data_IF_231092693804
#
_entry.id   IF_231092693804
#
_cell.length_a   1.000
_cell.length_b   1.000
_cell.length_c   1.000
_cell.angle_alpha   90.00
_cell.angle_beta   90.00
_cell.angle_gamma   90.00
#
_symmetry.space_group_name_H-M   'P 1'
#
loop_
_entity.id
_entity.type
_entity.pdbx_description
1 polymer ?
#
# COMPACT_ATOMS: atom_id res chain seq x y z
N UNK A 1 1.05 -5.06 -22.08
CA UNK A 1 2.46 -5.00 -20.92
C UNK A 1 2.03 -4.08 -19.64
N UNK A 2 2.81 -2.78 -20.25
CA UNK A 2 2.67 -1.56 -19.14
C UNK A 2 1.24 -0.88 -19.04
N UNK A 3 0.56 -1.11 -20.02
CA UNK A 3 -0.82 -0.71 -19.87
C UNK A 3 -1.91 -1.49 -18.85
N UNK A 4 -1.58 -3.05 -18.85
CA UNK A 4 -2.25 -3.75 -18.12
C UNK A 4 -1.62 -3.55 -16.55
N UNK A 5 -0.41 -3.26 -16.31
CA UNK A 5 0.20 -2.44 -15.44
C UNK A 5 -0.70 -1.06 -14.58
N UNK A 6 -0.74 -0.22 -15.65
CA UNK A 6 -1.03 0.88 -15.19
C UNK A 6 -2.79 0.63 -14.91
N UNK A 7 -3.47 -0.09 -15.41
CA UNK A 7 -4.89 -0.80 -14.75
C UNK A 7 -4.54 -1.44 -13.58
N UNK A 8 -4.18 -2.03 -13.41
CA UNK A 8 -3.69 -2.86 -12.05
C UNK A 8 -3.47 -1.77 -10.98
N UNK A 9 -2.42 -0.93 -11.42
CA UNK A 9 -2.24 0.18 -10.46
C UNK A 9 -3.44 1.53 -10.23
N UNK A 10 -3.92 1.55 -11.00
CA UNK A 10 -5.01 2.49 -10.78
C UNK A 10 -6.17 1.73 -10.60
N UNK A 11 -6.53 -0.02 -10.28
CA UNK A 11 -7.77 -0.25 -10.06
C UNK A 11 -7.63 -0.67 -8.38
N UNK A 12 -5.90 -1.43 -8.16
CA UNK A 12 -6.05 -1.89 -7.02
C UNK A 12 -6.31 -1.13 -5.93
N UNK A 13 -7.14 -1.78 -4.54
CA UNK A 13 -6.66 -1.29 -3.21
C UNK A 13 -5.44 -1.80 -2.29
N UNK A 14 -5.20 -2.70 -2.99
CA UNK A 14 -3.93 -3.39 -2.09
C UNK A 14 -2.26 -2.62 -2.85
N UNK A 15 -2.31 -1.98 -3.84
CA UNK A 15 -1.02 -1.42 -4.53
C UNK A 15 -0.55 -0.53 -3.25
N UNK A 16 0.69 -0.24 -2.72
CA UNK A 16 1.41 0.04 -2.02
C UNK A 16 1.75 1.26 -2.98
N UNK A 17 1.54 2.64 -2.71
CA UNK A 17 2.64 3.64 -3.27
C UNK A 17 3.59 4.33 -2.16
N UNK A 18 4.48 5.52 -2.39
CA UNK A 18 4.93 6.06 -1.68
C UNK A 18 4.33 7.23 -1.72
N UNK A 19 4.65 7.90 -0.60
CA UNK A 19 4.46 9.06 -0.98
C UNK A 19 5.42 10.38 -0.62
N UNK A 20 4.71 12.02 -1.54
CA UNK A 20 6.59 12.73 -1.39
C UNK A 20 7.32 12.76 -0.12
N UNK A 21 8.10 13.35 -0.44
CA UNK A 21 9.07 13.44 0.84
C UNK A 21 8.73 14.29 2.17
N UNK A 22 7.86 15.32 1.48
CA UNK A 22 7.19 16.40 2.46
C UNK A 22 6.18 15.81 3.19
N UNK A 23 5.82 14.67 2.92
CA UNK A 23 4.16 13.96 3.32
C UNK A 23 4.42 14.42 5.11
N UNK A 24 3.45 15.23 5.96
CA UNK A 24 3.31 14.97 7.34
C UNK A 24 1.83 14.42 7.28
N UNK A 25 2.15 13.08 8.15
CA UNK A 25 0.84 12.50 8.13
C UNK A 25 0.14 13.04 9.61
N UNK A 26 0.71 14.03 10.60
CA UNK A 26 -0.07 15.00 11.04
C UNK A 26 -0.91 15.99 11.17
N UNK A 27 -0.77 16.54 9.84
CA UNK A 27 -1.03 17.58 9.05
C UNK A 27 -2.60 17.23 8.62
N UNK A 28 -3.29 15.68 8.63
CA UNK A 28 -4.25 15.56 7.89
C UNK A 28 -5.39 15.23 8.71
N UNK A 29 -5.32 16.34 9.53
CA UNK A 29 -6.48 16.80 10.39
C UNK A 29 -7.16 15.38 10.78
N UNK A 30 -6.51 14.41 11.49
CA UNK A 30 -7.41 12.85 11.99
C UNK A 30 -8.02 12.25 11.18
N UNK A 31 -8.03 12.23 10.01
CA UNK A 31 -8.37 11.61 8.59
C UNK A 31 -7.65 10.45 8.12
N UNK A 32 -7.24 9.36 8.83
CA UNK A 32 -6.29 8.47 8.56
C UNK A 32 -6.59 7.68 6.80
N UNK A 33 -8.30 7.34 6.60
CA UNK A 33 -8.59 6.95 5.73
C UNK A 33 -8.61 7.47 4.27
N UNK A 34 -6.96 7.64 3.60
CA UNK A 34 -6.94 7.60 1.96
C UNK A 34 -7.62 6.99 1.20
N UNK A 35 -7.79 7.37 -0.17
CA UNK A 35 -8.39 6.38 -0.98
C UNK A 35 -7.56 6.49 -2.06
N UNK A 36 -5.96 6.35 -1.77
CA UNK A 36 -5.48 5.90 -3.17
C UNK A 36 -5.91 5.43 -4.63
N UNK A 37 -6.96 4.89 -4.65
CA UNK A 37 -7.47 4.15 -6.58
C UNK A 37 -7.94 5.64 -6.49
N UNK A 38 -8.17 6.23 -5.97
CA UNK A 38 -9.20 7.03 -6.50
C UNK A 38 -8.66 9.16 -6.67
N UNK A 39 -7.18 8.77 -5.88
CA UNK A 39 -5.79 9.76 -6.20
C UNK A 39 -5.60 9.18 -7.63
N UNK A 40 -5.17 7.99 -7.84
CA UNK A 40 -4.74 7.17 -9.01
C UNK A 40 -5.50 7.76 -10.48
N UNK A 41 -6.33 7.58 -10.18
CA UNK A 41 -7.55 7.83 -11.28
C UNK A 41 -7.79 9.22 -11.97
N UNK A 42 -7.68 10.23 -10.70
CA UNK A 42 -7.56 11.44 -11.01
C UNK A 42 -6.37 11.52 -11.78
N UNK A 43 -5.04 11.26 -10.98
CA UNK A 43 -3.60 11.76 -11.91
C UNK A 43 -4.01 10.84 -13.22
N UNK A 44 -4.25 9.70 -13.61
CA UNK A 44 -4.57 9.07 -15.00
C UNK A 44 -5.17 10.22 -15.53
N UNK A 45 -6.65 10.27 -15.12
CA UNK A 45 -7.19 11.65 -15.90
C UNK A 45 -6.55 12.98 -16.34
N UNK A 46 -6.00 13.59 -15.24
CA UNK A 46 -5.03 14.89 -15.43
C UNK A 46 -3.85 14.27 -16.67
N UNK A 47 -3.68 13.15 -16.80
CA UNK A 47 -1.81 13.14 -17.46
C UNK A 47 -2.47 12.38 -19.28
N UNK A 48 -3.63 12.06 -19.15
CA UNK A 48 -4.61 11.94 -20.98
C UNK A 48 -4.85 13.59 -21.26
N UNK A 49 -4.94 14.54 -20.24
CA UNK A 49 -4.96 15.91 -20.85
C UNK A 49 -3.31 16.67 -21.01
N UNK A 50 -2.65 16.36 -20.57
CA UNK A 50 -1.19 16.49 -21.18
C UNK A 50 -0.85 16.39 -22.26
N UNK A 51 -0.32 17.48 -22.91
CA UNK A 51 0.31 17.03 -24.40
C UNK A 51 1.89 16.63 -24.11
N UNK A 52 1.98 15.15 -24.87
CA UNK A 52 3.70 13.99 -24.60
C UNK A 52 4.45 15.25 -24.80
N UNK A 53 5.50 15.39 -24.39
CA UNK A 53 6.95 15.76 -24.72
C UNK A 53 6.89 16.96 -24.03
N UNK A 54 6.02 17.96 -23.67
CA UNK A 54 5.65 18.56 -22.92
C UNK A 54 6.00 18.56 -21.22
N UNK A 55 7.09 19.26 -20.62
CA UNK A 55 7.46 19.55 -19.67
C UNK A 55 5.85 20.36 -18.68
N UNK A 56 5.49 20.00 -17.79
CA UNK A 56 4.81 20.23 -16.46
C UNK A 56 5.12 20.66 -15.44
N UNK A 57 4.79 21.68 -14.46
CA UNK A 57 5.18 21.56 -13.23
C UNK A 57 4.02 20.87 -11.92
N UNK A 58 4.62 20.50 -10.93
CA UNK A 58 4.07 20.02 -10.50
C UNK A 58 2.96 20.62 -9.50
N UNK A 59 3.40 21.91 -8.83
CA UNK A 59 2.47 23.05 -8.81
C UNK A 59 1.02 22.67 -9.68
N UNK A 60 1.23 23.02 -10.84
CA UNK A 60 0.00 23.39 -12.27
C UNK A 60 -1.02 22.20 -11.76
N UNK A 61 -0.21 20.58 -11.61
CA UNK A 61 -1.28 19.99 -11.53
C UNK A 61 -1.77 19.50 -10.36
N UNK A 62 -1.38 20.31 -9.19
CA UNK A 62 -1.86 19.81 -8.25
C UNK A 62 -3.10 20.72 -7.53
N UNK A 63 -2.04 22.07 -8.51
CA UNK A 63 -3.67 22.63 -8.69
C UNK A 63 -5.04 22.60 -9.35
N UNK A 64 -5.13 22.26 -10.66
CA UNK A 64 -5.82 21.82 -11.44
C UNK A 64 -6.93 20.35 -10.93
N UNK A 65 -5.76 19.56 -10.00
CA UNK A 65 -6.68 18.36 -9.31
C UNK A 65 -7.44 18.88 -8.07
N UNK A 66 -7.12 19.95 -7.37
CA UNK A 66 -7.48 20.69 -6.26
C UNK A 66 -8.45 21.00 -6.33
N UNK A 67 -9.10 22.45 -7.54
CA UNK A 67 -10.00 22.63 -8.21
C UNK A 67 -11.28 21.97 -8.77
N UNK A 68 -10.54 20.68 -9.37
CA UNK A 68 -11.72 19.88 -10.12
C UNK A 68 -12.45 19.62 -8.81
N UNK A 69 -11.45 18.47 -7.70
CA UNK A 69 -12.36 18.04 -6.86
C UNK A 69 -11.18 18.39 -5.54
N UNK A 70 -11.26 19.27 -5.03
CA UNK A 70 -10.53 18.95 -3.52
C UNK A 70 -10.90 17.56 -2.30
N UNK A 71 -11.41 16.89 -2.71
CA UNK A 71 -12.01 15.62 -2.02
C UNK A 71 -11.17 14.34 -2.41
N UNK A 72 -10.51 14.59 -3.69
CA UNK A 72 -10.18 13.58 -4.75
C UNK A 72 -9.52 12.27 -3.97
N UNK A 73 -9.14 12.33 -2.96
CA UNK A 73 -8.66 11.00 -1.84
C UNK A 73 -8.84 10.79 -0.56
N UNK A 74 -10.64 11.74 -0.53
CA UNK A 74 -11.60 11.18 0.16
C UNK A 74 -12.72 11.48 0.13
N UNK A 75 -13.40 10.59 -1.24
CA UNK A 75 -14.63 11.03 -1.80
C UNK A 75 -15.61 10.69 -0.75
N UNK A 76 -16.13 9.88 0.21
CA UNK A 76 -17.05 9.67 0.99
C UNK A 76 -16.86 11.37 1.88
N UNK A 77 -15.83 12.17 2.40
CA UNK A 77 -16.14 13.11 3.16
C UNK A 77 -16.68 14.53 2.63
N UNK A 78 -17.06 14.37 0.76
CA UNK A 78 -17.87 15.06 0.28
C UNK A 78 -19.19 15.26 0.60
N UNK A 79 -19.83 14.28 1.38
CA UNK A 79 -20.79 14.12 1.25
C UNK A 79 -20.84 14.58 3.44
N UNK A 80 -20.06 14.41 4.20
CA UNK A 80 -20.26 15.48 5.91
C UNK A 80 -20.64 16.34 5.97
N UNK A 81 -21.59 16.26 6.82
CA UNK A 81 -22.67 17.46 7.81
C UNK A 81 -21.76 18.51 8.44
N UNK A 82 -22.25 19.56 9.00
CA UNK A 82 -21.73 20.25 9.98
C UNK A 82 -20.76 19.96 10.86
N UNK A 83 -20.17 18.48 11.60
CA UNK A 83 -19.16 18.13 12.52
C UNK A 83 -18.08 17.86 11.27
N UNK A 84 -18.13 17.75 10.33
CA UNK A 84 -17.16 17.34 9.29
C UNK A 84 -16.84 18.89 8.88
N UNK A 85 -17.64 19.91 8.60
CA UNK A 85 -16.74 21.55 8.25
C UNK A 85 -15.13 22.04 8.57
N UNK A 86 -15.32 21.83 10.07
CA UNK A 86 -14.09 22.00 11.40
C UNK A 86 -12.90 21.07 11.01
N UNK A 87 -13.06 20.28 10.37
CA UNK A 87 -11.87 19.29 9.94
C UNK A 87 -11.58 19.25 9.29
N UNK A 88 -12.48 19.61 7.55
CA UNK A 88 -12.46 20.00 6.50
C UNK A 88 -11.39 21.06 6.10
N UNK A 89 -12.17 22.29 7.09
CA UNK A 89 -11.40 23.64 6.69
C UNK A 89 -9.86 23.21 7.16
N UNK A 90 -9.29 22.92 8.27
CA UNK A 90 -7.99 22.38 8.57
C UNK A 90 -7.24 21.51 7.29
N UNK A 91 -8.21 20.63 7.21
CA UNK A 91 -7.82 19.38 6.22
C UNK A 91 -7.18 20.18 4.62
N UNK A 92 -8.62 21.48 4.46
CA UNK A 92 -8.31 22.32 2.98
C UNK A 92 -6.64 22.85 3.36
N UNK A 93 -6.68 23.64 4.10
CA UNK A 93 -5.41 24.50 4.86
C UNK A 93 -4.07 23.79 4.48
N UNK A 94 -4.40 22.89 4.77
CA UNK A 94 -2.84 21.70 4.92
C UNK A 94 -3.04 20.76 3.13
N UNK A 95 -4.05 20.47 2.43
CA UNK A 95 -4.31 19.92 1.28
C UNK A 95 -2.90 19.87 0.61
N UNK A 96 -2.18 20.56 0.56
CA UNK A 96 -0.44 20.46 -0.11
C UNK A 96 0.31 19.89 0.34
N UNK A 97 0.50 19.90 1.77
CA UNK A 97 0.98 18.65 2.72
C UNK A 97 0.41 17.61 3.00
N UNK A 98 -0.51 17.52 2.57
CA UNK A 98 -1.26 15.89 2.82
C UNK A 98 -1.10 15.41 1.54
N UNK A 99 -2.60 15.57 0.66
CA UNK A 99 -2.90 15.15 -0.55
C UNK A 99 -2.00 15.40 -1.50
N UNK A 100 -1.41 16.42 -1.52
CA UNK A 100 0.04 17.13 -2.45
C UNK A 100 0.75 16.48 -2.44
N UNK A 101 1.21 16.08 -1.23
CA UNK A 101 2.67 15.32 -1.17
C UNK A 101 2.25 13.53 -1.52
N UNK A 102 1.34 13.07 -1.32
CA UNK A 102 0.76 11.79 -1.77
C UNK A 102 0.60 11.32 -3.56
N UNK A 103 0.03 12.60 -4.16
CA UNK A 103 -0.22 12.91 -5.23
C UNK A 103 0.69 12.91 -6.16
N UNK A 104 2.03 13.46 -5.59
CA UNK A 104 3.19 13.66 -5.47
C UNK A 104 3.97 12.46 -5.71
N UNK A 105 4.06 12.03 -4.54
CA UNK A 105 4.68 10.21 -4.81
C UNK A 105 4.03 9.07 -5.60
N UNK A 106 2.71 9.22 -6.22
CA UNK A 106 2.48 8.73 -6.79
C UNK A 106 2.87 8.61 -8.26
N UNK A 107 3.22 9.97 -8.50
CA UNK A 107 3.34 9.94 -9.80
C UNK A 107 5.15 10.01 -10.01
N UNK A 108 6.10 10.33 -9.05
CA UNK A 108 7.52 10.08 -8.70
C UNK A 108 7.43 8.61 -8.57
N UNK A 109 7.12 7.81 -7.93
CA UNK A 109 7.20 6.11 -7.89
C UNK A 109 6.49 5.47 -9.22
N UNK A 110 5.22 4.80 -8.89
CA UNK A 110 5.06 3.66 -9.48
C UNK A 110 4.82 4.27 -10.96
N UNK A 111 4.28 5.47 -11.25
CA UNK A 111 4.32 6.02 -12.87
C UNK A 111 5.74 6.38 -13.61
N UNK A 112 6.59 7.19 -12.65
CA UNK A 112 7.63 7.20 -13.31
C UNK A 112 8.90 5.98 -13.26
N UNK A 113 8.82 4.96 -12.21
CA UNK A 113 9.08 3.66 -12.39
C UNK A 113 8.30 2.93 -13.99
N UNK A 114 7.56 2.93 -14.25
CA UNK A 114 6.91 2.33 -15.38
C UNK A 114 6.93 3.28 -16.67
N UNK A 115 7.75 4.52 -16.61
CA UNK A 115 8.43 5.28 -17.71
C UNK A 115 7.52 5.77 -18.45
N UNK A 116 6.04 5.84 -17.88
CA UNK A 116 4.85 7.14 -18.15
C UNK A 116 5.03 8.08 -17.82
N UNK A 117 5.85 8.57 -17.08
CA UNK A 117 6.63 9.84 -16.84
C UNK A 117 7.92 9.89 -16.53
N UNK A 118 8.00 11.18 -17.03
CA UNK A 118 9.99 12.00 -16.58
C UNK A 118 9.79 12.72 -15.65
N UNK A 119 10.80 12.91 -14.72
CA UNK A 119 10.43 13.95 -13.95
C UNK A 119 11.66 14.79 -14.36
N UNK A 120 11.77 16.08 -13.23
CA UNK A 120 12.22 17.25 -13.63
C UNK A 120 12.53 18.17 -12.25
N UNK A 121 13.71 17.62 -11.77
CA UNK A 121 14.09 18.44 -10.46
C UNK A 121 14.95 19.79 -10.79
N UNK A 122 14.53 21.18 -9.75
CA UNK A 122 15.36 22.15 -10.01
C UNK A 122 16.96 21.47 -9.27
N UNK A 123 17.58 21.92 -9.49
CA UNK A 123 19.19 21.41 -9.00
C UNK A 123 19.62 21.70 -7.78
N UNK A 124 19.65 20.51 -6.95
CA UNK A 124 19.92 20.73 -5.61
C UNK A 124 21.32 21.86 -5.64
N UNK A 125 21.56 23.34 -5.41
CA UNK A 125 22.75 24.07 -5.16
C UNK A 125 23.88 23.07 -4.57
N UNK A 126 24.58 22.52 -5.24
CA UNK A 126 26.31 21.63 -4.82
C UNK A 126 26.08 22.14 -2.97
N UNK A 127 26.12 21.99 -2.23
CA UNK A 127 27.06 22.19 -0.81
C UNK A 127 27.68 21.84 -0.88
N UNK A 128 28.93 23.15 -1.11
CA UNK A 128 30.30 23.00 -0.67
C UNK A 128 31.17 21.80 0.05
N UNK A 129 32.18 20.96 -0.19
CA UNK A 129 31.99 19.94 0.33
C UNK A 129 31.89 19.08 0.13
N UNK A 130 31.23 18.27 -1.08
CA UNK A 130 30.88 16.84 -1.76
C UNK A 130 30.07 16.11 -0.41
N UNK A 131 29.38 16.74 0.21
CA UNK A 131 28.29 16.15 0.80
C UNK A 131 26.67 15.66 -0.42
N UNK A 132 26.40 14.51 -0.36
CA UNK A 132 25.06 14.48 -0.94
C UNK A 132 23.65 15.62 -0.84
N UNK A 133 23.28 16.13 -1.88
CA UNK A 133 22.55 17.41 -1.33
C UNK A 133 21.26 16.20 -0.56
N UNK A 134 20.67 16.89 0.07
CA UNK A 134 19.38 16.29 0.63
C UNK A 134 18.28 15.76 -0.63
N UNK A 135 17.10 14.80 -0.08
CA UNK A 135 16.74 14.61 -1.48
C UNK A 135 15.70 15.49 -1.36
N UNK A 136 15.25 15.73 -2.47
CA UNK A 136 14.18 16.58 -2.94
C UNK A 136 13.25 16.06 -3.37
N UNK A 137 11.50 16.56 -3.57
CA UNK A 137 10.97 16.10 -4.54
C UNK A 137 10.78 16.84 -5.68
N UNK A 138 10.37 16.07 -7.26
CA UNK A 138 10.30 16.27 -8.23
C UNK A 138 9.57 17.99 -8.47
N UNK A 139 9.76 18.53 -9.34
CA UNK A 139 9.83 20.08 -9.11
C UNK A 139 8.97 20.25 -11.10
N UNK A 140 9.00 19.25 -11.77
CA UNK A 140 8.05 19.31 -12.92
C UNK A 140 8.42 17.46 -13.94
N UNK A 141 6.77 17.82 -14.52
CA UNK A 141 6.89 16.26 -14.91
C UNK A 141 6.41 16.71 -16.26
N UNK A 142 6.55 15.20 -16.76
CA UNK A 142 6.48 15.58 -18.54
C UNK A 142 5.83 14.19 -18.75
N UNK A 143 4.83 13.76 -19.43
CA UNK A 143 4.48 12.49 -20.32
C UNK A 143 5.35 12.27 -21.64
N UNK A 144 5.87 10.69 -20.95
CA UNK A 144 6.60 10.49 -22.12
C UNK A 144 5.38 9.98 -23.46
N UNK A 145 6.74 9.97 -24.52
CA UNK A 145 5.61 9.30 -25.51
C UNK A 145 4.97 7.73 -25.57
N UNK A 146 5.45 7.43 -24.84
CA UNK A 146 5.06 5.48 -23.87
C UNK A 146 4.23 6.31 -23.10
N UNK A 147 4.07 7.20 -22.52
CA UNK A 147 2.79 7.13 -21.16
C UNK A 147 1.26 7.87 -22.27
N UNK A 148 2.04 8.55 -23.29
CA UNK A 148 0.78 8.88 -24.40
C UNK A 148 0.12 8.20 -24.63
N UNK A 149 0.81 6.75 -25.45
CA UNK A 149 0.80 5.70 -26.49
C UNK A 149 -0.40 5.21 -25.56
N UNK A 150 -0.20 4.96 -23.99
CA UNK A 150 -0.76 4.01 -23.20
C UNK A 150 -1.85 4.47 -22.62
N UNK A 151 -1.77 5.76 -22.34
CA UNK A 151 -3.37 6.96 -21.84
C UNK A 151 -3.96 6.94 -22.92
N UNK A 152 -4.05 7.03 -24.32
CA UNK A 152 -4.98 7.86 -24.95
C UNK A 152 -5.41 6.69 -26.21
N UNK A 153 -4.85 5.14 -25.64
CA UNK A 153 -5.60 4.43 -26.18
C UNK A 153 -6.90 4.14 -25.32
N UNK A 154 -7.90 4.40 -25.79
CA UNK A 154 -9.35 4.40 -25.18
C UNK A 154 -10.13 2.84 -24.69
N UNK A 155 -10.41 2.90 -24.19
CA UNK A 155 -11.36 0.95 -23.68
C UNK A 155 -12.08 1.49 -24.95
N UNK A 156 -11.23 0.84 -26.57
CA UNK A 156 -11.66 -0.27 -26.92
C UNK A 156 -12.19 -1.17 -26.34
N UNK A 157 -13.47 -1.69 -26.54
CA UNK A 157 -13.80 -2.84 -26.81
C UNK A 157 -12.58 -3.99 -26.38
N UNK A 158 -13.11 -5.05 -24.99
CA UNK A 158 -12.97 -6.02 -25.50
C UNK A 158 -12.85 -6.86 -26.64
N UNK A 159 -12.28 -6.66 -27.74
CA UNK A 159 -12.00 -7.02 -29.19
C UNK A 159 -10.85 -7.78 -29.09
N UNK A 160 -11.24 -8.83 -29.45
CA UNK A 160 -10.11 -10.40 -29.71
C UNK A 160 -8.91 -9.56 -29.73
N UNK A 161 -7.90 -9.45 -29.45
CA UNK A 161 -6.49 -9.66 -29.12
C UNK A 161 -6.13 -10.99 -29.42
N UNK A 162 -6.55 -11.74 -30.72
CA UNK A 162 -6.42 -13.35 -31.02
C UNK A 162 -5.24 -12.65 -31.92
N UNK A 163 -2.96 -12.50 -31.22
CA UNK A 163 -2.24 -12.74 -31.62
C UNK A 163 -0.98 -12.18 -30.88
N UNK A 164 -0.97 -11.58 -29.60
CA UNK A 164 -0.43 -10.87 -28.72
C UNK A 164 0.15 -12.59 -27.72
N UNK A 165 0.70 -13.97 -27.92
CA UNK A 165 0.79 -14.64 -27.37
C UNK A 165 2.25 -13.72 -26.25
N UNK A 166 1.03 -13.94 -25.06
CA UNK A 166 2.17 -13.27 -23.62
C UNK A 166 3.61 -13.72 -24.48
N UNK A 167 4.55 -12.91 -23.98
CA UNK A 167 6.07 -13.75 -25.07
C UNK A 167 6.38 -14.24 -23.23
N UNK A 168 6.32 -15.54 -23.09
CA UNK A 168 6.58 -16.12 -22.13
C UNK A 168 8.39 -15.81 -22.01
N UNK A 169 8.84 -15.60 -21.23
CA UNK A 169 9.91 -14.97 -21.11
C UNK A 169 10.83 -15.38 -20.09
N UNK A 170 9.73 -16.17 -18.76
CA UNK A 170 10.51 -16.78 -18.26
C UNK A 170 10.70 -18.40 -17.91
N UNK A 171 11.89 -18.82 -18.02
CA UNK A 171 12.27 -20.54 -17.42
C UNK A 171 12.63 -20.56 -16.15
N UNK A 172 11.76 -21.88 -15.58
CA UNK A 172 12.10 -22.42 -14.34
C UNK A 172 12.13 -23.32 -14.37
N UNK A 173 14.00 -23.75 -13.47
CA UNK A 173 14.26 -24.86 -13.53
C UNK A 173 13.96 -25.35 -12.54
N UNK A 174 14.26 -26.84 -12.66
CA UNK A 174 14.38 -27.81 -11.28
C UNK A 174 15.08 -27.43 -10.13
N UNK A 175 16.17 -26.96 -9.79
CA UNK A 175 17.11 -26.02 -8.86
C UNK A 175 16.36 -25.12 -8.36
N UNK A 176 15.29 -24.51 -8.62
CA UNK A 176 14.43 -23.55 -8.09
C UNK A 176 14.51 -22.10 -8.80
N UNK A 177 15.72 -21.97 -9.65
CA UNK A 177 16.11 -20.59 -10.18
C UNK A 177 14.98 -20.57 -11.39
N UNK A 178 14.39 -18.71 -11.18
CA UNK A 178 13.92 -18.70 -12.27
C UNK A 178 14.73 -17.62 -13.14
N UNK A 179 14.54 -17.80 -14.03
CA UNK A 179 15.37 -16.81 -15.25
C UNK A 179 14.49 -16.22 -16.54
N UNK A 180 14.32 -14.81 -16.47
CA UNK A 180 14.02 -13.80 -17.20
C UNK A 180 15.10 -13.79 -17.84
N UNK A 181 14.70 -14.50 -19.29
CA UNK A 181 15.94 -14.14 -20.51
C UNK A 181 15.74 -13.16 -21.39
N UNK A 182 14.59 -11.91 -20.99
CA UNK A 182 14.96 -10.95 -21.51
C UNK A 182 13.94 -9.73 -20.43
N UNK A 183 14.14 -8.18 -20.26
CA UNK A 183 13.76 -7.10 -19.91
C UNK A 183 11.84 -7.50 -19.75
N UNK A 184 11.52 -8.19 -19.29
CA UNK A 184 10.22 -8.16 -18.88
C UNK A 184 9.84 -7.83 -17.10
N UNK A 185 9.60 -6.68 -16.95
CA UNK A 185 9.03 -6.15 -16.05
C UNK A 185 7.81 -6.71 -15.22
N UNK A 186 6.93 -6.48 -16.18
CA UNK A 186 5.49 -7.32 -15.76
C UNK A 186 6.04 -8.80 -15.25
N UNK A 187 6.25 -9.96 -15.62
CA UNK A 187 7.05 -10.81 -15.15
C UNK A 187 8.13 -10.88 -13.99
N UNK A 188 9.04 -9.99 -14.07
CA UNK A 188 9.76 -9.29 -12.64
C UNK A 188 9.12 -8.91 -11.82
N UNK A 189 7.82 -7.95 -11.66
CA UNK A 189 7.32 -7.27 -10.54
C UNK A 189 6.10 -8.53 -10.28
N UNK A 190 5.63 -9.72 -10.80
CA UNK A 190 4.51 -10.34 -10.81
C UNK A 190 5.33 -11.70 -9.48
N UNK A 191 6.63 -11.54 -10.12
CA UNK A 191 7.19 -12.80 -9.18
C UNK A 191 8.23 -12.18 -8.09
N UNK A 192 8.51 -10.92 -7.69
CA UNK A 192 9.12 -10.05 -6.23
C UNK A 192 8.48 -11.11 -5.35
N UNK A 193 6.82 -10.83 -4.84
CA UNK A 193 6.34 -11.07 -4.07
C UNK A 193 6.60 -12.59 -3.62
N UNK A 194 6.90 -13.66 -4.54
CA UNK A 194 7.42 -14.87 -3.42
C UNK A 194 8.76 -15.12 -4.27
N UNK A 195 9.77 -14.26 -5.18
CA UNK A 195 11.02 -14.75 -5.06
C UNK A 195 11.79 -13.94 -4.53
N UNK A 196 13.40 -14.86 -4.57
CA UNK A 196 14.23 -13.77 -4.42
C UNK A 196 15.19 -13.22 -5.05
N UNK A 197 15.23 -11.61 -5.54
CA UNK A 197 16.17 -11.44 -6.34
C UNK A 197 17.42 -12.11 -6.05
N UNK A 198 18.46 -12.33 -7.27
CA UNK A 198 19.91 -12.50 -7.19
C UNK A 198 20.61 -11.48 -8.14
N UNK A 199 19.77 -11.36 -9.26
CA UNK A 199 20.26 -10.31 -10.11
C UNK A 199 18.93 -9.64 -10.99
N UNK A 200 19.32 -8.14 -11.56
CA UNK A 200 18.55 -7.97 -12.13
C UNK A 200 19.39 -7.24 -13.24
N UNK A 201 19.09 -7.34 -14.71
CA UNK A 201 19.67 -7.32 -15.84
C UNK A 201 18.81 -7.80 -16.91
N UNK A 202 19.64 -7.57 -18.25
CA UNK A 202 19.42 -8.30 -19.37
C UNK A 202 18.96 -9.42 -19.46
N UNK A 203 19.65 -10.74 -18.37
CA UNK A 203 18.86 -11.44 -18.19
C UNK A 203 18.82 -11.42 -16.72
N UNK A 204 17.66 -11.35 -15.92
CA UNK A 204 17.39 -11.05 -14.44
C UNK A 204 16.93 -12.96 -13.85
N UNK A 205 17.82 -13.21 -12.42
CA UNK A 205 17.66 -14.54 -12.40
C UNK A 205 17.03 -14.08 -10.38
N UNK A 206 16.09 -14.94 -10.37
CA UNK A 206 15.50 -14.77 -8.94
C UNK A 206 15.50 -16.27 -8.59
N UNK A 207 15.30 -17.24 -7.34
CA UNK A 207 15.12 -17.87 -6.75
C UNK A 207 13.69 -18.37 -5.83
N UNK A 208 13.15 -19.03 -6.24
CA UNK A 208 12.29 -19.20 -5.29
C UNK A 208 12.96 -20.42 -3.93
N UNK A 209 12.28 -19.62 -2.79
CA UNK A 209 12.86 -20.02 -1.33
C UNK A 209 11.69 -20.75 -0.66
N UNK A 210 11.55 -21.17 0.12
CA UNK A 210 10.72 -21.51 1.38
C UNK A 210 10.60 -20.09 1.95
N UNK A 211 10.95 -19.28 2.19
CA UNK A 211 10.74 -17.98 3.18
C UNK A 211 10.70 -16.94 2.28
N UNK A 212 10.84 -17.36 1.02
CA UNK A 212 10.22 -16.36 0.20
C UNK A 212 8.51 -16.77 -0.20
N UNK A 213 8.35 -17.93 -0.27
CA UNK A 213 7.20 -18.18 -0.68
C UNK A 213 6.23 -18.30 0.51
N UNK A 214 6.56 -18.56 1.62
CA UNK A 214 5.49 -18.37 2.98
C UNK A 214 5.69 -16.77 3.57
N UNK A 215 6.67 -15.91 3.33
CA UNK A 215 6.12 -14.53 2.80
C UNK A 215 5.04 -14.38 2.37
N UNK A 216 5.08 -14.72 1.03
CA UNK A 216 3.69 -14.00 0.42
C UNK A 216 2.58 -15.03 0.29
N UNK A 217 2.81 -15.83 1.33
CA UNK A 217 1.16 -16.16 1.78
C UNK A 217 1.00 -15.51 2.79
N UNK A 218 1.88 -15.33 3.80
CA UNK A 218 1.47 -13.95 4.85
C UNK A 218 0.82 -12.79 4.61
N UNK A 219 1.07 -12.48 3.39
CA UNK A 219 0.36 -11.18 2.34
C UNK A 219 -1.33 -11.55 2.09
N UNK A 220 -1.07 -12.85 2.19
CA UNK A 220 -2.47 -13.25 2.03
C UNK A 220 -3.14 -13.63 0.40
N UNK A 221 -1.78 -14.26 -0.26
CA UNK A 221 -1.68 -15.06 -1.75
C UNK A 221 -1.89 -16.29 -1.07
N UNK A 222 -2.60 -16.73 -2.28
CA UNK A 222 -2.94 -18.34 -2.59
C UNK A 222 -1.65 -18.97 -3.41
N UNK A 223 -1.23 -20.16 -2.73
CA UNK A 223 -0.25 -21.44 -3.62
C UNK A 223 -0.74 -21.50 -5.01
N UNK A 224 -1.78 -21.38 -5.46
CA UNK A 224 -2.45 -22.33 -6.82
C UNK A 224 -2.72 -20.72 -7.59
N UNK A 225 -2.66 -19.51 -6.91
CA UNK A 225 -2.25 -17.85 -7.80
C UNK A 225 -0.82 -18.06 -8.08
N UNK A 226 0.13 -18.28 -7.33
CA UNK A 226 1.76 -18.19 -7.32
C UNK A 226 1.57 -19.26 -8.39
N UNK A 227 1.59 -20.86 -8.10
CA UNK A 227 1.92 -21.73 -9.57
C UNK A 227 1.46 -21.48 -10.79
N UNK A 228 0.12 -20.53 -10.84
CA UNK A 228 -0.86 -20.11 -12.07
C UNK A 228 0.29 -19.12 -13.11
N UNK A 229 0.68 -17.97 -12.28
CA UNK A 229 1.24 -16.72 -12.24
C UNK A 229 2.81 -18.02 -12.76
N UNK A 230 3.37 -18.56 -12.40
CA UNK A 230 4.52 -19.35 -12.85
C UNK A 230 4.44 -20.15 -14.48
N UNK A 231 3.10 -21.03 -14.32
CA UNK A 231 2.61 -21.50 -16.15
C UNK A 231 2.29 -20.54 -16.95
N UNK A 232 1.56 -19.43 -16.64
CA UNK A 232 1.51 -18.21 -17.32
C UNK A 232 2.31 -17.60 -18.18
N UNK A 233 3.52 -17.20 -17.42
CA UNK A 233 4.68 -16.92 -17.64
C UNK A 233 5.64 -17.57 -18.22
N UNK A 234 5.90 -18.98 -18.03
CA UNK A 234 7.15 -19.92 -18.31
C UNK A 234 7.21 -20.14 -19.68
N UNK A 235 8.32 -20.31 -20.65
CA UNK A 235 8.33 -21.09 -21.36
C UNK A 235 7.95 -22.12 -21.92
N UNK A 236 8.31 -23.21 -20.67
CA UNK A 236 8.22 -24.65 -20.67
C UNK A 236 6.96 -24.65 -19.41
N UNK A 237 6.60 -26.12 -19.73
CA UNK A 237 5.81 -26.65 -18.52
C UNK A 237 6.84 -26.60 -16.80
N UNK A 238 5.85 -26.18 -15.97
CA UNK A 238 6.83 -25.97 -15.02
C UNK A 238 7.73 -27.67 -14.42
N UNK A 239 9.21 -27.61 -13.55
CA UNK A 239 9.42 -28.80 -13.69
C UNK A 239 8.25 -29.47 -12.57
N UNK A 240 8.16 -30.71 -12.82
CA UNK A 240 7.23 -31.03 -11.89
C UNK A 240 7.64 -31.51 -10.22
N UNK A 241 9.29 -31.32 -9.71
CA UNK A 241 9.73 -31.31 -8.34
C UNK A 241 8.98 -29.76 -7.99
N UNK A 242 9.49 -28.88 -9.11
CA UNK A 242 8.94 -27.28 -8.40
C UNK A 242 7.94 -27.42 -7.77
N UNK A 243 6.98 -27.85 -8.78
CA UNK A 243 5.11 -27.29 -8.40
C UNK A 243 4.94 -28.63 -6.90
N UNK A 244 5.28 -29.68 -6.89
CA UNK A 244 5.48 -30.47 -5.81
C UNK A 244 5.94 -29.64 -4.65
N UNK A 245 7.37 -29.25 -4.44
CA UNK A 245 7.61 -28.82 -3.38
C UNK A 245 7.18 -27.24 -3.29
N UNK A 246 6.52 -26.46 -3.74
CA UNK A 246 6.02 -25.17 -3.44
C UNK A 246 4.65 -25.49 -2.75
N UNK A 247 3.70 -26.55 -3.40
CA UNK A 247 3.00 -26.91 -2.07
C UNK A 247 3.39 -27.63 -1.00
N UNK A 248 4.16 -27.76 -1.30
CA UNK A 248 4.47 -28.79 0.25
C UNK A 248 5.03 -27.55 1.73
N UNK A 249 5.58 -26.89 1.19
CA UNK A 249 6.11 -25.85 1.81
C UNK A 249 4.56 -24.91 2.12
N UNK A 250 3.69 -24.50 1.22
CA UNK A 250 2.50 -23.70 1.57
C UNK A 250 1.33 -24.78 2.15
N UNK A 251 1.51 -26.25 2.51
CA UNK A 251 1.51 -26.96 3.94
C UNK A 251 1.67 -26.29 4.79
N UNK A 252 3.01 -26.29 4.91
CA UNK A 252 4.04 -25.88 6.37
C UNK A 252 3.54 -24.49 6.91
N UNK A 253 2.85 -23.82 6.06
CA UNK A 253 2.73 -22.56 6.25
C UNK A 253 1.92 -22.58 7.55
N UNK A 254 2.05 -21.87 8.82
CA UNK A 254 1.55 -21.50 9.95
C UNK A 254 1.27 -20.32 10.03
N UNK A 255 0.54 -19.39 10.55
CA UNK A 255 0.47 -18.14 10.79
C UNK A 255 0.19 -17.78 12.58
N UNK A 256 0.82 -16.98 13.02
CA UNK A 256 0.58 -16.38 14.30
C UNK A 256 0.37 -14.92 14.52
N UNK A 257 -0.78 -14.45 15.62
CA UNK A 257 -1.01 -12.89 15.31
C UNK A 257 -0.79 -13.06 16.69
N UNK A 258 0.21 -11.79 16.54
CA UNK A 258 0.94 -11.38 17.82
C UNK A 258 0.24 -9.79 18.12
N UNK A 259 -0.62 -9.33 18.79
CA UNK A 259 -0.80 -8.36 19.08
C UNK A 259 -0.95 -7.71 20.54
N UNK A 260 -0.83 -6.21 20.48
CA UNK A 260 -0.71 -5.90 21.89
C UNK A 260 -1.85 -5.35 22.33
N UNK A 261 -2.89 -5.77 23.74
CA UNK A 261 -3.86 -6.09 24.14
C UNK A 261 -4.38 -5.45 25.36
N UNK A 262 -4.92 -4.60 25.99
CA UNK A 262 -5.60 -4.36 27.57
C UNK A 262 -5.77 -5.78 27.90
N UNK A 263 -5.08 -6.48 28.64
CA UNK A 263 -6.08 -7.38 29.82
C UNK A 263 -6.77 -7.15 30.65
N UNK A 264 -8.31 -7.13 30.79
CA UNK A 264 -9.28 -6.65 31.46
C UNK A 264 -9.47 -8.40 32.05
N UNK A 265 -9.32 -8.23 33.35
CA UNK A 265 -9.51 -9.49 34.05
C UNK A 265 -10.87 -9.47 35.33
N UNK A 266 -11.58 -9.92 35.16
CA UNK A 266 -12.99 -9.99 36.10
C UNK A 266 -12.35 -10.83 37.21
N UNK A 267 -13.40 -10.80 38.49
CA UNK A 267 -13.33 -11.92 39.56
C UNK A 267 -14.44 -13.06 38.99
N UNK A 268 -15.78 -13.11 38.14
CA UNK A 268 -16.27 -14.14 38.02
C UNK A 268 -16.63 -13.93 36.62
N UNK A 269 -17.27 -15.04 36.16
CA UNK A 269 -17.74 -15.60 34.87
C UNK A 269 -18.87 -14.56 33.99
N UNK A 270 -19.86 -14.73 35.41
CA UNK A 270 -21.31 -13.87 35.45
C UNK A 270 -20.73 -12.45 34.81
N UNK A 271 -20.05 -11.77 35.59
CA UNK A 271 -19.31 -10.56 35.48
C UNK A 271 -18.90 -10.24 34.19
N UNK A 272 -17.65 -11.40 33.45
CA UNK A 272 -17.49 -11.26 31.95
C UNK A 272 -18.46 -11.08 31.27
N UNK A 273 -19.48 -12.22 31.38
CA UNK A 273 -21.09 -12.02 30.52
C UNK A 273 -21.82 -10.70 30.34
N UNK A 274 -21.51 -9.77 31.55
CA UNK A 274 -22.70 -8.87 31.39
C UNK A 274 -21.38 -7.94 30.57
N UNK A 275 -20.01 -7.73 30.91
CA UNK A 275 -19.54 -6.80 30.18
C UNK A 275 -19.34 -7.32 28.63
N UNK A 276 -19.24 -8.29 28.93
CA UNK A 276 -19.38 -8.60 27.11
C UNK A 276 -20.91 -8.34 26.28
N UNK A 277 -22.05 -8.50 26.92
CA UNK A 277 -23.14 -8.23 26.95
C UNK A 277 -23.36 -7.03 26.68
N UNK A 278 -22.97 -5.90 27.64
CA UNK A 278 -23.48 -4.28 27.28
C UNK A 278 -22.95 -3.57 26.02
N UNK A 279 -23.65 -2.76 25.35
CA UNK A 279 -24.12 -2.62 24.46
C UNK A 279 -23.10 -1.20 24.44
N UNK A 280 -22.89 -0.60 25.15
CA UNK A 280 -21.87 0.49 24.89
C UNK A 280 -20.39 0.12 25.33
N UNK A 281 -20.20 -1.29 25.52
CA UNK A 281 -18.76 -1.56 25.91
C UNK A 281 -18.48 -2.27 24.51
N UNK A 282 -19.49 -3.25 23.54
CA UNK A 282 -19.36 -3.52 22.37
C UNK A 282 -18.27 -2.32 21.41
N UNK A 283 -18.56 -1.37 21.36
CA UNK A 283 -17.78 -0.24 20.54
C UNK A 283 -15.99 -0.16 20.81
N UNK A 284 -15.54 -0.79 22.19
CA UNK A 284 -14.30 -1.07 22.34
C UNK A 284 -13.57 -2.37 21.96
N UNK A 285 -14.81 -3.15 21.11
CA UNK A 285 -14.00 -4.31 20.63
C UNK A 285 -13.74 -5.55 21.42
N UNK A 286 -14.19 -5.37 22.53
CA UNK A 286 -13.39 -6.27 23.63
C UNK A 286 -13.90 -7.68 23.39
N UNK A 287 -13.16 -8.80 23.35
CA UNK A 287 -12.77 -10.20 23.32
C UNK A 287 -12.64 -11.05 24.36
N UNK A 288 -13.32 -11.96 24.46
CA UNK A 288 -13.37 -13.15 25.55
C UNK A 288 -12.08 -14.03 25.11
N UNK A 289 -11.21 -14.22 26.14
CA UNK A 289 -9.99 -14.79 26.48
C UNK A 289 -10.11 -16.45 27.32
N UNK A 290 -10.91 -16.28 27.86
CA UNK A 290 -11.39 -17.37 29.00
C UNK A 290 -12.58 -17.23 29.46
N UNK A 291 -12.60 -17.31 30.85
CA UNK A 291 -14.28 -17.40 31.71
C UNK A 291 -14.14 -16.00 32.43
N UNK A 292 -12.93 -15.33 32.88
CA UNK A 292 -12.46 -13.82 33.36
C UNK A 292 -12.00 -13.27 33.27
N UNK A 293 -11.51 -13.99 31.21
CA UNK A 293 -10.46 -12.61 31.07
C UNK A 293 -11.07 -12.30 29.64
N UNK A 294 -10.67 -10.91 29.65
CA UNK A 294 -11.35 -10.33 28.62
C UNK A 294 -10.21 -9.36 27.81
N UNK A 295 -10.02 -9.24 26.79
CA UNK A 295 -9.17 -8.57 26.04
C UNK A 295 -9.47 -7.30 25.04
N UNK A 296 -9.01 -5.94 24.99
CA UNK A 296 -9.38 -4.86 24.41
C UNK A 296 -8.19 -4.72 23.74
N UNK A 297 -7.79 -4.08 21.86
CA UNK A 297 -7.26 -3.65 21.55
C UNK A 297 -6.50 -2.84 22.14
N UNK A 298 -5.30 -1.82 21.87
CA UNK A 298 -4.35 -0.84 22.52
C UNK A 298 -4.35 0.43 21.79
N UNK A 299 -5.08 0.55 20.81
CA UNK A 299 -5.93 1.37 20.24
C UNK A 299 -6.83 2.48 20.89
N UNK A 300 -7.58 1.84 21.77
CA UNK A 300 -9.03 2.28 22.35
C UNK A 300 -8.47 3.28 23.41
N UNK A 301 -9.17 3.97 23.71
CA UNK A 301 -8.81 5.10 24.74
C UNK A 301 -9.07 4.34 25.90
N UNK A 302 -8.21 4.35 26.83
CA UNK A 302 -8.28 3.53 28.45
C UNK A 302 -9.16 4.39 29.28
N UNK A 303 -9.03 5.60 29.35
CA UNK A 303 -9.65 6.40 29.89
C UNK A 303 -11.24 6.40 29.93
N UNK A 304 -11.87 6.23 28.67
CA UNK A 304 -13.01 6.35 27.97
C UNK A 304 -13.64 4.98 28.29
N UNK A 305 -12.79 4.01 28.24
CA UNK A 305 -13.43 2.63 28.53
C UNK A 305 -13.42 2.37 30.22
N UNK A 306 -12.57 3.12 30.97
CA UNK A 306 -13.18 3.24 31.85
C UNK A 306 -14.45 3.63 33.04
N UNK A 307 -14.17 5.15 32.72
CA UNK A 307 -15.32 5.93 32.22
C UNK A 307 -16.86 5.23 32.31
N UNK A 308 -16.86 4.76 30.99
CA UNK A 308 -17.83 4.02 30.74
C UNK A 308 -17.97 2.80 31.44
N UNK A 309 -17.20 1.47 32.14
CA UNK A 309 -17.23 0.50 33.15
C UNK A 309 -17.72 1.32 33.90
N UNK A 310 -17.27 2.35 35.06
CA UNK A 310 -17.58 2.79 36.02
C UNK A 310 -19.43 3.42 35.80
N UNK A 311 -19.51 3.58 34.55
CA UNK A 311 -21.45 3.76 34.34
C UNK A 311 -21.96 2.89 34.34
N UNK A 312 -21.72 1.63 33.95
CA UNK A 312 -22.05 0.32 34.11
C UNK A 312 -22.08 -0.24 35.61
N UNK A 313 -21.48 0.43 36.57
CA UNK A 313 -21.02 0.26 37.99
C UNK A 313 -19.92 -0.45 37.92
N UNK A 314 -19.19 -0.84 37.22
CA UNK A 314 -17.72 -1.25 37.34
C UNK A 314 -16.93 -0.48 37.70
N UNK A 315 -16.16 -1.06 38.54
CA UNK A 315 -14.76 -0.09 39.07
C UNK A 315 -13.78 -0.89 38.48
N UNK A 316 -13.21 -0.44 37.59
CA UNK A 316 -11.70 -1.04 37.03
C UNK A 316 -10.37 -0.35 37.80
N UNK A 317 -9.72 -1.29 38.15
CA UNK A 317 -8.18 -1.23 38.86
C UNK A 317 -7.50 -1.49 37.51
N UNK A 318 -6.70 -0.30 37.44
CA UNK A 318 -5.34 -0.34 36.76
C UNK A 318 -4.11 -1.13 37.02
N UNK A 319 -3.36 -2.06 36.76
CA UNK A 319 -2.30 -2.43 37.50
C UNK A 319 -1.32 -2.58 37.06
N UNK A 320 0.19 -2.04 37.15
CA UNK A 320 1.25 -1.87 36.67
C UNK A 320 1.29 -0.24 35.93
N UNK A 321 2.52 -0.17 35.07
CA UNK A 321 2.49 1.18 34.73
C UNK A 321 2.30 0.92 32.74
N UNK A 322 0.83 0.91 32.49
CA UNK A 322 -0.11 1.07 31.54
C UNK A 322 0.75 2.64 30.78
N UNK A 323 2.38 2.23 30.54
CA UNK A 323 2.63 3.78 29.40
C UNK A 323 1.30 3.75 27.96
N UNK A 324 1.22 4.91 28.51
CA UNK A 324 -0.12 5.36 27.50
C UNK A 324 1.06 4.96 26.08
N UNK A 325 -0.16 4.70 24.88
CA UNK A 325 0.45 4.97 23.71
C UNK A 325 0.91 6.34 22.87
N UNK A 326 2.08 6.37 23.61
CA UNK A 326 3.07 7.82 22.60
C UNK A 326 2.52 7.27 21.17
N UNK A 327 2.15 7.81 20.27
CA UNK A 327 1.81 7.58 18.83
C UNK A 327 3.23 7.81 18.21
N UNK A 328 4.26 7.07 18.90
CA UNK A 328 5.84 7.61 18.27
C UNK A 328 5.77 6.01 17.05
N UNK A 329 5.01 6.74 16.19
CA UNK A 329 5.15 5.56 14.76
C UNK A 329 6.45 6.03 14.37
N UNK A 330 7.44 5.68 14.92
CA UNK A 330 8.52 5.44 14.03
C UNK A 330 8.53 4.41 12.56
N UNK A 331 8.75 5.44 11.27
CA UNK A 331 8.46 5.01 10.24
C UNK A 331 9.95 5.18 10.60
N UNK A 332 10.12 3.53 10.62
CA UNK A 332 11.84 3.25 9.90
C UNK A 332 12.06 3.26 8.52
N UNK A 333 12.39 4.45 8.09
CA UNK A 333 12.78 4.62 6.87
C UNK A 333 14.07 3.33 6.85
N UNK A 334 13.90 2.58 5.92
CA UNK A 334 15.15 1.51 5.72
C UNK A 334 16.26 2.72 4.51
N UNK A 335 17.21 3.08 5.33
CA UNK A 335 17.81 3.58 4.68
C UNK A 335 18.85 2.72 3.88
N UNK A 336 18.78 2.55 2.46
CA UNK A 336 19.63 1.98 1.90
C UNK A 336 21.31 2.31 2.11
N UNK A 337 21.82 1.49 2.07
CA UNK A 337 23.26 1.69 2.17
C UNK A 337 24.13 1.28 1.20
#
# INVERSE_FOLDING_TARGET
MTRALLDSWTNSRRWIDIAGLNFDPRSSGGLYYMDYQSGRKALVAQLQSCAPGRWYTFRSLLRTIKQENPYVLRPRQMHMGIAGLRNTKEMLANWYRVDGEILTGLLSSSLYEMGIVALGYEQPHLVEGGKPADPVNPTSFMVTELGAAILSSEKGTAGQENGNAEKRTLIVQPNFELMLLQPDLSTLYSLLPFAQINQVGIVSRLTLTRNSLLRSLGLGRNIEQIVSILQERSQKELPQNVVYTLNDWARTYKEVNISQVYLIEVPSESLANEVAASAKLKSFGLRRLGPCALIASNDINLQELRKTLEKEGIVARILGDIAPHETTRTTTYYRYR
#
